data_IF_927595018413
#
_entry.id   IF_927595018413
#
_cell.length_a   1.000
_cell.length_b   1.000
_cell.length_c   1.000
_cell.angle_alpha   90.00
_cell.angle_beta   90.00
_cell.angle_gamma   90.00
#
_symmetry.space_group_name_H-M   'P 1'
#
loop_
_entity.id
_entity.type
_entity.pdbx_description
1 polymer ?
#
# COMPACT_ATOMS: atom_id res chain seq x y z
N UNK A 1 -17.28 1.68 27.37
CA UNK A 1 -16.69 2.41 27.21
C UNK A 1 -17.18 3.96 27.63
N UNK A 2 -16.50 4.90 28.42
CA UNK A 2 -16.77 6.61 28.03
C UNK A 2 -16.72 7.16 26.78
N UNK A 3 -17.35 8.11 26.24
CA UNK A 3 -17.05 8.87 25.20
C UNK A 3 -15.77 9.21 24.82
N UNK A 4 -15.07 9.88 26.01
CA UNK A 4 -13.91 10.21 25.85
C UNK A 4 -12.57 9.01 26.05
N UNK A 5 -12.83 8.17 26.10
CA UNK A 5 -12.16 6.55 25.60
C UNK A 5 -12.19 6.19 24.49
N UNK A 6 -13.29 6.02 23.89
CA UNK A 6 -13.62 6.35 22.71
C UNK A 6 -12.99 6.54 21.46
N UNK A 7 -12.70 8.21 21.71
CA UNK A 7 -12.05 9.21 21.53
C UNK A 7 -10.46 9.28 21.16
N UNK A 8 -10.03 8.77 22.69
CA UNK A 8 -8.95 8.93 22.75
C UNK A 8 -8.29 7.54 22.02
N UNK A 9 -8.89 6.47 22.00
CA UNK A 9 -8.43 5.12 20.97
C UNK A 9 -8.77 5.25 19.76
N UNK A 10 -9.44 6.04 19.00
CA UNK A 10 -9.48 6.57 17.57
C UNK A 10 -8.28 7.90 17.31
N UNK A 11 -7.82 8.71 18.40
CA UNK A 11 -6.70 8.83 18.18
C UNK A 11 -5.34 8.39 17.92
N UNK A 12 -5.36 7.34 18.76
CA UNK A 12 -4.46 6.53 19.18
C UNK A 12 -4.05 5.62 17.96
N UNK A 13 -5.05 5.14 17.44
CA UNK A 13 -4.74 4.31 16.20
C UNK A 13 -4.54 5.38 14.81
N UNK A 14 -5.14 6.48 15.10
CA UNK A 14 -4.12 7.49 13.85
C UNK A 14 -2.78 7.52 14.09
N UNK A 15 -2.64 7.78 15.28
CA UNK A 15 -1.28 8.26 15.64
C UNK A 15 -0.15 7.07 15.09
N UNK A 16 -0.81 5.85 15.34
CA UNK A 16 0.18 4.35 15.45
C UNK A 16 0.18 4.57 14.45
N UNK A 17 -0.54 4.75 12.98
CA UNK A 17 -0.80 4.97 11.41
C UNK A 17 0.16 5.12 10.96
N UNK A 18 0.24 7.00 11.45
CA UNK A 18 1.40 7.73 11.24
C UNK A 18 2.20 7.56 11.76
N UNK A 19 2.76 6.70 12.95
CA UNK A 19 4.55 6.64 13.01
C UNK A 19 4.91 5.28 12.12
N UNK A 20 3.70 3.77 11.88
CA UNK A 20 4.44 3.27 11.05
C UNK A 20 4.44 3.75 9.42
N UNK A 21 3.50 4.80 9.11
CA UNK A 21 4.16 5.57 7.50
C UNK A 21 5.30 6.17 8.29
N UNK A 22 6.01 6.63 8.85
CA UNK A 22 7.17 7.42 9.46
C UNK A 22 8.22 6.10 9.77
N UNK A 23 8.03 5.22 9.90
CA UNK A 23 8.83 4.15 10.05
C UNK A 23 9.40 3.55 8.10
N UNK A 24 8.00 3.41 7.35
CA UNK A 24 8.11 3.30 6.08
C UNK A 24 9.06 4.08 5.42
N UNK A 25 8.96 5.33 5.36
CA UNK A 25 9.74 6.08 4.67
C UNK A 25 11.14 5.88 5.27
N UNK A 26 12.01 5.38 5.56
CA UNK A 26 13.06 5.02 6.31
C UNK A 26 13.27 3.59 5.01
N UNK A 27 12.73 3.12 5.09
CA UNK A 27 12.92 1.56 4.39
C UNK A 27 13.05 1.99 2.69
N UNK A 28 12.87 3.23 2.20
CA UNK A 28 13.08 3.49 0.70
C UNK A 28 14.52 3.91 0.50
N UNK A 29 15.38 3.08 0.08
CA UNK A 29 16.50 2.53 -0.40
C UNK A 29 16.53 1.95 -1.90
N UNK A 30 17.89 1.98 -2.41
CA UNK A 30 18.20 1.29 -3.66
C UNK A 30 17.18 0.09 -4.49
N UNK A 31 16.42 -0.58 -3.65
CA UNK A 31 15.64 -1.74 -3.55
C UNK A 31 14.26 -1.25 -4.38
N UNK A 32 13.61 -0.31 -3.54
CA UNK A 32 12.96 0.99 -4.17
C UNK A 32 12.89 1.38 -5.37
N UNK A 33 14.59 2.11 -5.63
CA UNK A 33 14.14 2.51 -7.09
C UNK A 33 14.43 1.36 -8.17
N UNK A 34 15.09 -0.24 -7.84
CA UNK A 34 14.80 -1.43 -8.82
C UNK A 34 13.29 -1.19 -9.12
N UNK A 35 12.76 -1.33 -8.13
CA UNK A 35 10.95 -1.66 -8.24
C UNK A 35 10.78 -0.89 -8.87
N UNK A 36 10.95 0.36 -9.12
CA UNK A 36 9.75 1.28 -9.35
C UNK A 36 10.61 1.49 -11.04
N UNK A 37 12.08 1.16 -11.45
CA UNK A 37 12.63 0.72 -12.52
C UNK A 37 11.77 -0.29 -13.32
N UNK A 38 11.57 -1.76 -12.70
CA UNK A 38 11.08 -3.08 -13.10
C UNK A 38 9.95 -2.61 -13.18
N UNK A 39 9.07 -2.21 -12.26
CA UNK A 39 7.81 -1.18 -13.07
C UNK A 39 7.23 -0.53 -14.53
N UNK A 40 8.15 0.09 -14.77
CA UNK A 40 8.01 1.11 -15.36
C UNK A 40 8.45 0.99 -17.19
N UNK A 41 9.19 -0.51 -16.95
CA UNK A 41 9.65 -0.97 -18.03
C UNK A 41 9.07 -2.58 -18.15
N UNK A 42 7.84 -2.72 -17.54
CA UNK A 42 7.43 -3.91 -17.78
C UNK A 42 6.40 -3.75 -19.28
N UNK A 43 6.78 -4.54 -20.65
CA UNK A 43 6.08 -4.87 -21.71
C UNK A 43 4.93 -5.66 -21.84
N UNK A 44 4.70 -6.43 -19.92
CA UNK A 44 3.12 -7.23 -20.05
C UNK A 44 2.34 -6.24 -19.02
N UNK A 45 1.70 -7.40 -18.29
CA UNK A 45 0.81 -6.73 -17.35
C UNK A 45 1.19 -7.05 -16.14
N UNK A 46 1.42 -6.24 -14.95
CA UNK A 46 1.72 -6.47 -13.72
C UNK A 46 0.61 -6.99 -13.01
N UNK A 47 1.13 -8.59 -12.51
CA UNK A 47 -0.15 -9.32 -11.64
C UNK A 47 0.15 -9.05 -9.76
N UNK A 48 -0.78 -8.59 -9.34
CA UNK A 48 -0.93 -8.07 -7.83
C UNK A 48 -1.55 -9.61 -7.50
N UNK A 49 -1.67 -10.28 -6.58
CA UNK A 49 -2.07 -11.05 -5.80
C UNK A 49 -2.09 -10.99 -3.95
N UNK A 50 -2.84 -11.89 -3.48
CA UNK A 50 -3.11 -11.40 -2.18
C UNK A 50 -4.53 -12.19 -1.85
N UNK A 51 -4.32 -12.47 -0.09
CA UNK A 51 -5.58 -12.86 0.71
C UNK A 51 -6.44 -11.92 1.59
N UNK A 52 -7.27 -11.92 1.83
CA UNK A 52 -7.81 -11.19 2.79
C UNK A 52 -7.52 -9.41 2.91
N UNK A 53 -7.21 -8.84 4.02
CA UNK A 53 -6.70 -7.75 3.80
C UNK A 53 -5.62 -7.17 2.87
N UNK A 54 -4.81 -7.91 2.60
CA UNK A 54 -3.65 -7.26 1.78
C UNK A 54 -4.49 -7.42 0.15
N UNK A 55 -5.07 -9.09 0.24
CA UNK A 55 -6.23 -8.65 -1.13
C UNK A 55 -6.88 -7.36 -1.45
N UNK A 56 -7.54 -6.56 -0.44
CA UNK A 56 -8.43 -5.19 -0.35
C UNK A 56 -7.63 -4.65 -1.08
N UNK A 57 -6.22 -4.07 -0.37
CA UNK A 57 -5.14 -3.03 -0.93
C UNK A 57 -4.06 -3.29 -1.80
N UNK A 58 -3.89 -4.78 -2.35
CA UNK A 58 -3.85 -5.11 -3.79
C UNK A 58 -4.27 -4.52 -4.69
N UNK A 59 -6.24 -5.23 -4.72
CA UNK A 59 -7.26 -4.34 -5.89
C UNK A 59 -6.69 -3.17 -6.16
N UNK A 60 -6.67 -2.51 -4.60
CA UNK A 60 -6.43 -1.06 -5.15
C UNK A 60 -5.10 -0.23 -5.55
N UNK A 61 -4.18 -1.15 -5.80
CA UNK A 61 -3.06 -0.65 -6.16
C UNK A 61 -2.80 -0.99 -8.03
N UNK A 62 -3.47 -2.68 -8.08
CA UNK A 62 -3.13 -2.51 -9.26
C UNK A 62 -4.67 -1.70 -10.10
N UNK A 63 -5.34 -1.11 -9.60
CA UNK A 63 -6.49 -0.05 -10.21
C UNK A 63 -5.31 1.19 -10.10
N UNK A 64 -4.99 1.30 -9.15
CA UNK A 64 -3.99 2.38 -9.31
C UNK A 64 -2.51 2.47 -10.14
N UNK A 65 -2.35 1.67 -10.32
CA UNK A 65 -0.74 1.13 -11.50
C UNK A 65 -1.23 1.17 -12.87
N UNK A 66 -3.18 0.80 -13.11
CA UNK A 66 -3.55 0.54 -14.45
C UNK A 66 -3.68 2.18 -14.62
N UNK A 67 -4.79 2.63 -13.97
CA UNK A 67 -4.98 4.65 -13.86
C UNK A 67 -3.81 5.21 -14.22
N UNK A 68 -2.38 4.64 -13.91
CA UNK A 68 -0.96 5.38 -13.90
C UNK A 68 -0.44 5.31 -15.32
N UNK A 69 -1.26 4.45 -16.42
CA UNK A 69 -0.41 3.91 -17.59
C UNK A 69 0.31 2.68 -17.22
N UNK A 70 0.71 1.96 -15.91
CA UNK A 70 1.52 0.92 -16.02
C UNK A 70 -0.24 -0.57 -15.73
N UNK A 71 -0.10 -1.58 -17.06
CA UNK A 71 -1.09 -2.41 -17.45
C UNK A 71 -1.24 -3.31 -15.85
N UNK A 72 -1.86 -3.30 -15.03
CA UNK A 72 -2.48 -4.38 -14.03
C UNK A 72 -3.47 -4.83 -13.66
N UNK A 73 -3.07 -6.33 -13.26
CA UNK A 73 -4.43 -6.75 -12.80
C UNK A 73 -4.55 -7.99 -11.23
N UNK A 74 -5.26 -7.58 -10.33
CA UNK A 74 -5.54 -8.56 -9.21
C UNK A 74 -5.64 -9.76 -9.52
N UNK A 75 -5.35 -10.81 -8.83
CA UNK A 75 -6.06 -12.44 -8.49
C UNK A 75 -5.59 -12.99 -7.72
N UNK A 76 -7.02 -13.34 -6.98
CA UNK A 76 -7.11 -13.33 -5.45
C UNK A 76 -5.89 -14.94 -5.01
#
# INVERSE_FOLDING_TARGET
MKNREIIKTGQNVIKSEALALSKLARTIDENFVKAVHLLSHIEGRAIVTGIGKSGLIGRKIAATLSSCGTPSMFLH
#
